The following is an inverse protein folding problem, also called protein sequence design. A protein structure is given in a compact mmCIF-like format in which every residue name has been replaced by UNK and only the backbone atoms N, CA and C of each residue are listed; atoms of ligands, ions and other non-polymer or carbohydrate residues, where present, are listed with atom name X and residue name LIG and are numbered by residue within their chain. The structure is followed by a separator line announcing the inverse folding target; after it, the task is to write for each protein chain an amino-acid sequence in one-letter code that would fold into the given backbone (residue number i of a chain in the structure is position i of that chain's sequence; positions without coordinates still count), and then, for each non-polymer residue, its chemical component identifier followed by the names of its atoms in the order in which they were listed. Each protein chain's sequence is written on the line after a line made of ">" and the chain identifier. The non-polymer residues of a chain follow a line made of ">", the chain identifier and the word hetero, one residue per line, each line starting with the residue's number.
data_IF_491281827231
#
_entry.id   IF_491281827231
#
_cell.length_a   1.000
_cell.length_b   1.000
_cell.length_c   1.000
_cell.angle_alpha   90.00
_cell.angle_beta   90.00
_cell.angle_gamma   90.00
#
_symmetry.space_group_name_H-M   'P 1'
#
loop_
_entity.id
_entity.type
_entity.pdbx_description
1 polymer ?
#
# COMPACT_ATOMS: atom_id res chain seq x y z
N UNK A 1 6.55 -16.76 11.21
CA UNK A 1 5.28 -16.71 12.18
C UNK A 1 5.01 -15.07 12.98
N UNK A 2 3.71 -14.61 13.19
CA UNK A 2 3.22 -13.43 13.96
C UNK A 2 2.30 -14.27 14.81
N UNK A 3 3.15 -14.86 16.17
CA UNK A 3 1.85 -15.75 17.54
C UNK A 3 0.83 -14.63 17.79
N UNK A 4 1.41 -13.45 17.93
CA UNK A 4 0.07 -12.07 18.70
C UNK A 4 -0.35 -11.05 17.36
N UNK A 5 -1.07 -10.95 16.80
CA UNK A 5 -1.59 -9.98 15.78
C UNK A 5 -1.18 -8.27 16.50
N UNK A 6 0.12 -8.29 16.03
CA UNK A 6 0.67 -6.87 16.34
C UNK A 6 0.28 -5.81 15.20
N UNK A 7 -0.10 -5.75 14.37
CA UNK A 7 0.06 -5.47 13.17
C UNK A 7 0.44 -5.51 11.81
N UNK A 8 0.51 -4.90 11.20
CA UNK A 8 1.22 -4.87 9.86
C UNK A 8 2.76 -4.66 9.73
N UNK A 9 3.34 -3.76 10.50
CA UNK A 9 4.46 -2.90 11.17
C UNK A 9 5.32 -4.71 11.25
N UNK A 10 4.70 -5.16 12.39
CA UNK A 10 5.23 -6.17 13.74
C UNK A 10 5.30 -7.39 12.53
N UNK A 11 4.21 -7.92 11.22
CA UNK A 11 4.42 -9.02 10.28
C UNK A 11 5.42 -8.65 9.86
N UNK A 12 5.61 -7.43 9.15
CA UNK A 12 7.15 -7.02 7.99
C UNK A 12 8.04 -7.05 9.18
N UNK A 13 8.42 -7.04 9.98
CA UNK A 13 9.75 -6.78 10.99
C UNK A 13 9.91 -8.44 11.01
N UNK A 14 8.92 -9.48 11.27
CA UNK A 14 9.38 -10.56 11.22
C UNK A 14 10.18 -11.16 9.95
N UNK A 15 10.16 -10.61 8.94
CA UNK A 15 10.93 -11.03 7.53
C UNK A 15 12.27 -10.33 7.90
N UNK A 16 12.65 -9.28 8.61
CA UNK A 16 13.87 -8.79 8.07
C UNK A 16 15.01 -9.97 8.35
N UNK A 17 15.39 -11.16 8.55
CA UNK A 17 15.83 -12.21 8.56
C UNK A 17 16.26 -12.87 7.01
N UNK A 18 15.42 -12.26 6.15
CA UNK A 18 15.29 -13.05 4.86
C UNK A 18 15.43 -12.00 4.14
N UNK A 19 15.37 -10.79 4.12
CA UNK A 19 15.28 -9.79 3.38
C UNK A 19 16.66 -9.26 3.28
N UNK A 20 17.57 -9.48 2.20
CA UNK A 20 18.74 -9.14 1.75
C UNK A 20 19.35 -7.95 0.74
N UNK A 21 18.21 -7.96 -0.08
CA UNK A 21 18.07 -6.46 -0.56
C UNK A 21 18.01 -5.42 -0.08
N UNK A 22 18.84 -4.52 -0.52
CA UNK A 22 18.26 -2.65 -0.32
C UNK A 22 17.03 -2.23 -0.30
N UNK A 23 15.87 -3.52 -1.64
CA UNK A 23 14.65 -2.89 -1.59
C UNK A 23 13.96 -4.07 -1.80
N UNK A 24 12.72 -3.91 -1.33
CA UNK A 24 11.93 -5.76 -0.83
C UNK A 24 10.81 -4.73 -1.54
N UNK A 25 9.77 -5.81 -2.46
CA UNK A 25 8.11 -5.88 -2.64
C UNK A 25 7.50 -6.26 -1.70
N UNK A 26 6.39 -5.97 -0.77
CA UNK A 26 5.92 -5.89 -0.03
C UNK A 26 4.35 -5.92 -0.45
N UNK A 27 3.31 -6.93 -0.20
CA UNK A 27 2.04 -6.98 -1.02
C UNK A 27 1.18 -7.71 -0.17
N UNK A 28 -0.44 -6.95 0.28
CA UNK A 28 -0.99 -7.33 1.03
C UNK A 28 -2.15 -8.62 0.25
N UNK A 29 -1.90 -9.81 1.08
CA UNK A 29 -2.73 -10.72 0.32
C UNK A 29 -4.29 -10.59 -0.32
N UNK A 30 -5.17 -10.00 0.39
CA UNK A 30 -6.25 -8.97 0.28
C UNK A 30 -6.77 -7.83 -1.02
N UNK A 31 -5.60 -7.46 -0.99
CA UNK A 31 -5.39 -6.18 -2.42
C UNK A 31 -5.21 -6.99 -3.48
N UNK A 32 -5.95 -7.62 -4.25
CA UNK A 32 -6.14 -8.13 -5.77
C UNK A 32 -6.01 -7.17 -6.64
N UNK A 33 -5.02 -6.99 -7.57
CA UNK A 33 -4.80 -6.32 -8.71
C UNK A 33 -5.08 -7.19 -10.27
N UNK A 34 -5.91 -7.28 -11.19
CA UNK A 34 -6.24 -7.95 -12.51
C UNK A 34 -5.94 -7.11 -13.17
N UNK A 35 -5.68 -7.64 -14.85
CA UNK A 35 -5.98 -7.34 -16.01
C UNK A 35 -4.74 -6.63 -16.46
N UNK A 36 -4.16 -5.89 -15.42
CA UNK A 36 -2.26 -4.87 -15.32
C UNK A 36 -1.60 -5.78 -14.59
N UNK A 37 -0.33 -5.62 -14.92
CA UNK A 37 0.41 -6.27 -14.06
C UNK A 37 1.22 -4.80 -12.83
N UNK A 38 0.93 -5.05 -11.69
CA UNK A 38 0.88 -3.36 -10.87
C UNK A 38 2.32 -3.68 -10.47
N UNK A 39 2.75 -4.55 -9.93
CA UNK A 39 4.12 -5.07 -9.27
C UNK A 39 5.22 -4.10 -10.84
N UNK A 40 5.25 -4.74 -11.56
CA UNK A 40 6.26 -4.85 -13.03
C UNK A 40 5.79 -3.54 -13.16
N UNK A 41 4.81 -2.53 -12.67
CA UNK A 41 4.57 -1.39 -13.36
C UNK A 41 5.66 -0.01 -11.97
N UNK A 42 5.14 -1.01 -11.12
CA UNK A 42 6.26 0.13 -9.24
C UNK A 42 7.54 -0.31 -10.13
N UNK A 43 7.70 -1.52 -10.43
CA UNK A 43 9.72 -1.50 -10.35
C UNK A 43 9.87 -0.59 -11.16
N UNK A 44 9.34 -0.56 -12.53
CA UNK A 44 9.68 0.36 -13.51
C UNK A 44 9.63 1.97 -13.21
N UNK A 45 8.85 2.33 -12.58
CA UNK A 45 9.20 3.45 -11.52
C UNK A 45 10.01 3.44 -11.04
N UNK A 46 10.03 2.85 -9.60
CA UNK A 46 11.34 2.73 -8.66
C UNK A 46 12.54 2.69 -9.55
N UNK A 47 13.02 2.16 -10.60
CA UNK A 47 13.85 2.37 -11.01
C UNK A 47 13.83 3.38 -12.00
N UNK A 48 13.12 4.19 -12.56
CA UNK A 48 13.45 5.62 -13.13
C UNK A 48 13.28 6.66 -12.25
N UNK A 49 13.01 6.35 -10.99
CA UNK A 49 12.94 7.49 -9.77
C UNK A 49 13.84 7.38 -8.66
N UNK A 50 14.22 6.14 -8.45
CA UNK A 50 15.23 5.64 -7.64
C UNK A 50 14.61 6.23 -6.26
N UNK A 51 13.20 5.41 -6.08
CA UNK A 51 12.92 6.30 -5.09
C UNK A 51 11.85 5.03 -4.32
N UNK A 52 11.66 4.65 -3.22
CA UNK A 52 10.27 3.86 -2.74
C UNK A 52 9.22 4.19 -3.48
N UNK A 53 8.24 3.04 -3.61
CA UNK A 53 6.83 3.10 -4.54
C UNK A 53 5.92 2.78 -3.40
N UNK A 54 4.70 3.37 -3.57
CA UNK A 54 3.29 2.75 -3.06
C UNK A 54 2.21 2.55 -4.21
N UNK A 55 1.30 1.63 -4.05
CA UNK A 55 0.46 1.67 -4.93
C UNK A 55 -1.18 2.80 -4.98
N UNK A 56 -1.04 3.47 -5.31
CA UNK A 56 -2.35 4.38 -5.73
C UNK A 56 -3.83 4.23 -6.58
N UNK A 57 -4.76 4.21 -5.83
CA UNK A 57 -5.95 4.08 -7.11
C UNK A 57 -6.48 5.84 -6.78
N UNK A 58 -6.95 6.06 -7.51
CA UNK A 58 -8.53 7.05 -7.09
C UNK A 58 -9.70 6.71 -7.05
N UNK A 59 -10.05 7.06 -6.15
CA UNK A 59 -11.49 6.94 -5.44
C UNK A 59 -12.43 8.23 -5.46
N UNK A 60 -13.69 7.68 -5.49
CA UNK A 60 -14.84 8.63 -5.20
C UNK A 60 -14.88 9.60 -3.69
N UNK A 61 -14.74 11.00 -4.10
CA UNK A 61 -14.40 11.72 -2.58
C UNK A 61 -15.33 11.02 -1.60
N UNK A 62 -16.43 10.59 -1.61
CA UNK A 62 -17.36 10.48 -0.93
C UNK A 62 -16.31 9.17 0.02
N UNK A 63 -15.87 8.24 -0.71
CA UNK A 63 -15.38 6.76 -0.06
C UNK A 63 -14.05 6.71 0.61
N UNK A 64 -13.23 8.59 0.44
CA UNK A 64 -11.82 8.49 1.21
C UNK A 64 -12.25 7.53 2.42
N UNK A 65 -12.44 7.57 3.81
CA UNK A 65 -12.74 7.13 4.74
C UNK A 65 -12.66 5.92 5.39
N UNK A 66 -12.67 5.55 3.75
CA UNK A 66 -12.43 3.74 3.79
C UNK A 66 -10.59 3.06 3.53
N UNK A 67 -10.14 3.98 3.05
CA UNK A 67 -8.24 3.80 2.88
C UNK A 67 -7.35 5.29 3.88
N UNK A 68 -6.43 4.67 4.02
CA UNK A 68 -5.55 5.53 3.65
C UNK A 68 -5.38 6.34 2.27
N UNK A 69 -5.16 7.69 2.52
CA UNK A 69 -5.36 8.93 1.63
C UNK A 69 -3.88 9.68 1.44
N UNK A 70 -3.13 9.82 0.31
CA UNK A 70 -2.35 10.32 0.57
C UNK A 70 -1.74 11.85 0.24
N UNK A 71 -1.24 12.25 1.10
CA UNK A 71 -0.77 13.46 1.00
C UNK A 71 -0.02 13.62 -0.43
N UNK A 72 -0.36 14.43 -1.21
CA UNK A 72 0.42 14.47 -2.58
C UNK A 72 1.26 15.52 -2.00
N UNK A 73 2.66 15.91 -2.68
CA UNK A 73 3.03 16.83 -2.30
C UNK A 73 3.49 17.74 -3.72
N UNK A 74 4.18 16.74 -4.82
CA UNK A 74 4.37 16.82 -6.22
C UNK A 74 3.97 15.85 -7.05
N UNK A 75 3.28 16.31 -8.03
CA UNK A 75 2.78 15.19 -9.42
C UNK A 75 4.35 15.58 -10.59
N UNK A 76 4.66 14.46 -10.66
CA UNK A 76 6.07 13.80 -11.56
C UNK A 76 5.40 13.85 -13.14
N UNK A 77 4.22 12.89 -13.21
CA UNK A 77 3.95 13.05 -14.02
C UNK A 77 2.09 12.45 -14.70
N UNK A 78 2.04 11.42 -15.28
CA UNK A 78 0.09 11.51 -15.37
C UNK A 78 -0.08 10.52 -14.53
N UNK A 79 0.68 9.65 -13.72
CA UNK A 79 0.30 8.56 -12.85
C UNK A 79 0.82 9.06 -11.52
N UNK A 80 1.91 9.38 -11.35
CA UNK A 80 3.13 9.41 -10.26
C UNK A 80 3.29 10.75 -9.84
N UNK A 81 2.82 10.88 -8.44
CA UNK A 81 2.97 12.03 -7.39
C UNK A 81 4.26 11.62 -6.07
N UNK A 82 4.96 12.07 -6.19
CA UNK A 82 5.75 12.64 -4.87
C UNK A 82 4.92 12.81 -3.74
N UNK A 83 4.97 12.18 -1.99
CA UNK A 83 3.84 12.14 -0.96
C UNK A 83 4.60 12.71 0.25
N UNK A 84 4.06 13.51 0.69
CA UNK A 84 4.39 14.02 1.87
C UNK A 84 4.17 13.02 3.36
N UNK A 85 3.50 11.93 2.52
CA UNK A 85 2.60 10.85 3.68
C UNK A 85 0.98 10.29 3.69
N UNK A 86 0.49 9.90 4.60
CA UNK A 86 -0.70 9.09 4.49
C UNK A 86 -1.48 9.46 5.42
N UNK A 87 -2.86 10.05 5.53
CA UNK A 87 -3.75 10.45 6.73
C UNK A 87 -4.78 8.58 6.50
N UNK A 88 -4.19 8.30 7.69
CA UNK A 88 -5.63 6.86 7.53
C UNK A 88 -7.37 7.14 8.18
N UNK A 89 -7.93 7.02 7.08
CA UNK A 89 -9.21 6.58 6.95
C UNK A 89 -9.79 8.47 7.12
N UNK A 90 -9.39 9.44 6.60
CA UNK A 90 -9.60 10.77 7.19
C UNK A 90 -11.26 10.88 6.58
N UNK A 91 -12.01 11.46 7.38
CA UNK A 91 -13.19 12.54 7.09
C UNK A 91 -13.27 13.58 5.59
N UNK A 92 -14.22 12.80 5.07
CA UNK A 92 -14.34 13.69 3.52
C UNK A 92 -13.77 14.76 3.31
N UNK A 93 -14.48 15.56 4.85
CA UNK A 93 -13.51 17.13 4.71
C UNK A 93 -12.28 17.70 4.91
N UNK A 94 -11.37 16.21 6.00
CA UNK A 94 -9.91 16.21 5.99
C UNK A 94 -9.31 15.78 5.20
N UNK A 95 -9.50 14.77 4.01
CA UNK A 95 -8.91 14.32 3.20
C UNK A 95 -7.94 15.17 2.30
N UNK A 96 -6.16 14.62 2.43
CA UNK A 96 -5.73 15.78 1.38
C UNK A 96 -5.71 15.41 0.37
N UNK A 97 -6.09 14.50 -0.48
CA UNK A 97 -6.86 14.55 -1.69
C UNK A 97 -7.61 12.76 -1.92
N UNK A 98 -8.23 12.36 -3.18
CA UNK A 98 -8.13 10.91 -3.40
C UNK A 98 -7.76 10.08 -3.99
N UNK A 99 -6.97 10.04 -3.86
CA UNK A 99 -5.84 8.95 -4.02
C UNK A 99 -5.53 8.31 -3.06
N UNK A 100 -6.14 6.81 -3.05
CA UNK A 100 -6.01 5.72 -1.82
C UNK A 100 -4.65 4.87 -1.74
N UNK A 101 -4.26 4.89 -0.91
CA UNK A 101 -3.32 3.47 -0.54
C UNK A 101 -3.83 2.28 -0.76
N UNK A 102 -3.55 1.69 -1.56
CA UNK A 102 -3.26 0.12 -1.99
C UNK A 102 -2.39 -0.90 -1.74
N UNK A 103 -2.41 -2.13 -1.00
CA UNK A 103 -1.54 -2.39 -0.26
C UNK A 103 0.01 -3.31 -1.19
N UNK A 104 0.02 -2.57 -1.91
CA UNK A 104 1.21 -2.69 -2.67
C UNK A 104 2.70 -1.73 -2.67
N UNK A 105 3.54 -2.59 -1.99
CA UNK A 105 5.18 -1.31 -1.30
C UNK A 105 6.35 -2.03 -2.01
N UNK A 106 7.06 -1.19 -2.59
CA UNK A 106 8.45 -1.22 -2.69
C UNK A 106 9.20 -0.50 -1.71
N UNK A 107 9.69 -0.81 -0.58
CA UNK A 107 10.27 -0.73 0.68
C UNK A 107 11.43 -0.61 0.29
N UNK A 108 12.57 0.32 0.81
CA UNK A 108 13.67 0.07 1.35
C UNK A 108 13.85 -0.83 2.81
N UNK A 109 15.15 -1.57 2.82
CA UNK A 109 15.20 -2.08 4.29
C UNK A 109 15.34 -1.41 5.28
N UNK A 110 15.88 -0.02 4.90
CA UNK A 110 15.87 0.82 5.97
C UNK A 110 14.40 1.02 6.89
N UNK A 111 13.43 0.01 6.55
CA UNK A 111 12.13 0.37 6.86
C UNK A 111 12.04 -0.41 7.81
N UNK A 112 13.38 -1.66 8.43
CA UNK A 112 13.19 -2.36 9.64
C UNK A 112 13.33 -1.39 10.69
N UNK A 113 14.54 -0.42 10.45
CA UNK A 113 14.74 0.27 11.69
C UNK A 113 13.51 1.27 12.34
N UNK A 114 12.96 1.56 11.31
CA UNK A 114 12.05 2.56 12.01
C UNK A 114 10.71 1.75 12.15
N UNK A 115 10.07 0.86 11.74
CA UNK A 115 9.58 -0.41 12.39
C UNK A 115 10.00 -0.64 14.08
N UNK A 116 11.18 -0.85 14.19
CA UNK A 116 11.93 -1.06 15.44
C UNK A 116 11.60 -0.22 16.77
N UNK A 117 11.58 1.38 15.82
CA UNK A 117 11.65 2.59 16.49
C UNK A 117 10.06 3.53 17.40
N UNK A 118 8.96 2.51 16.05
CA UNK A 118 8.22 2.68 16.74
C UNK A 118 7.63 2.06 18.20
N UNK A 119 6.89 2.89 19.18
CA UNK A 119 6.46 2.97 20.37
C UNK A 119 4.85 3.20 20.68
N UNK A 120 4.19 1.75 19.75
CA UNK A 120 2.95 2.03 20.01
C UNK A 120 2.03 1.83 21.39
N UNK A 121 1.32 3.00 21.59
CA UNK A 121 0.77 2.99 22.98
C UNK A 121 -0.44 1.39 23.26
N UNK A 122 -0.18 1.25 24.53
CA UNK A 122 -0.37 -0.42 24.28
C UNK A 122 -1.93 -0.89 24.27
N UNK A 123 -1.45 -1.45 23.66
CA UNK A 123 -2.95 -2.25 23.12
C UNK A 123 -2.91 -1.59 21.57
N UNK A 124 -2.04 -1.02 21.04
CA UNK A 124 -2.25 -0.31 19.72
C UNK A 124 -1.20 -1.66 18.93
N UNK A 125 -1.77 -1.71 17.60
CA UNK A 125 -1.23 -2.09 16.29
C UNK A 125 -0.07 -0.97 15.55
N UNK A 126 1.49 -1.58 15.67
CA UNK A 126 2.02 -1.29 14.56
C UNK A 126 1.56 -1.20 13.21
N UNK A 127 1.39 -0.27 12.74
CA UNK A 127 0.90 0.04 11.62
C UNK A 127 2.24 0.30 10.54
N UNK A 128 2.38 -0.17 9.19
CA UNK A 128 3.71 -0.12 8.16
C UNK A 128 3.54 1.51 7.80
N UNK A 129 2.24 1.89 7.85
CA UNK A 129 2.36 3.42 7.38
C UNK A 129 2.89 4.30 8.44
N UNK A 130 2.89 4.15 9.65
CA UNK A 130 3.79 4.91 10.63
C UNK A 130 5.43 4.86 10.74
N UNK A 131 5.69 3.73 10.06
CA UNK A 131 7.64 3.48 9.69
C UNK A 131 7.31 4.68 8.13
N UNK A 132 6.56 3.74 7.64
CA UNK A 132 6.61 4.88 6.14
C UNK A 132 7.00 5.82 6.49
N UNK A 133 5.90 6.88 7.10
CA UNK A 133 5.47 8.48 7.63
C UNK A 133 7.62 8.90 8.42
N UNK A 134 7.74 8.26 9.21
CA UNK A 134 9.17 8.17 9.60
C UNK A 134 10.30 8.34 8.68
N UNK A 135 10.32 7.11 7.88
CA UNK A 135 10.97 7.59 6.82
C UNK A 135 11.02 8.52 6.00
N UNK A 136 9.74 9.09 5.46
CA UNK A 136 9.57 10.76 4.47
C UNK A 136 9.80 11.56 5.25
N UNK A 137 10.09 11.46 6.64
CA UNK A 137 9.90 12.77 7.61
C UNK A 137 11.93 12.80 7.46
N UNK A 138 12.50 11.59 7.17
CA UNK A 138 13.60 11.53 7.16
C UNK A 138 14.43 11.97 6.07
N UNK A 139 12.77 12.50 4.56
CA UNK A 139 13.64 12.95 3.76
C UNK A 139 13.76 11.80 2.42
N UNK A 140 13.60 10.89 2.87
CA UNK A 140 13.38 9.72 1.74
C UNK A 140 12.32 9.69 1.14
N UNK A 141 12.24 9.53 -0.21
CA UNK A 141 11.54 9.92 -1.19
C UNK A 141 10.97 9.09 -1.56
N UNK A 142 9.48 8.99 -1.70
CA UNK A 142 8.12 7.92 -0.91
C UNK A 142 7.21 8.39 -3.05
N UNK A 143 6.79 7.62 -3.61
CA UNK A 143 5.90 8.14 -5.17
C UNK A 143 4.91 6.99 -4.69
N UNK A 144 3.42 7.55 -4.89
CA UNK A 144 2.62 7.17 -5.19
C UNK A 144 2.11 7.00 -6.37
N UNK A 145 2.13 5.45 -7.06
CA UNK A 145 2.08 5.42 -8.27
C UNK A 145 0.68 4.67 -8.75
N UNK A 146 0.02 5.59 -9.33
CA UNK A 146 -1.71 5.48 -9.83
C UNK A 146 -1.27 4.08 -11.08
N UNK A 147 -1.86 3.15 -10.67
CA UNK A 147 -1.70 1.66 -11.16
C UNK A 147 -2.84 1.71 -12.46
N UNK A 148 -2.51 0.93 -13.70
CA UNK A 148 -4.03 0.02 -13.90
C UNK A 148 -3.89 -1.11 -14.02
N UNK A 149 -5.13 -1.34 -14.06
CA UNK A 149 -5.84 -2.59 -13.93
C UNK A 149 -7.25 -2.48 -13.21
N UNK A 150 -7.75 -3.81 -12.65
CA UNK A 150 -8.97 -3.71 -11.80
C UNK A 150 -8.50 -3.97 -10.29
N UNK A 151 -8.68 -2.68 -9.23
CA UNK A 151 -8.79 -3.52 -7.85
C UNK A 151 -10.10 -4.11 -7.38
N UNK A 152 -9.61 -5.09 -7.04
CA UNK A 152 -10.41 -6.04 -5.94
C UNK A 152 -9.67 -6.05 -4.53
N UNK A 153 -10.93 -6.38 -3.48
CA UNK A 153 -11.00 -5.62 -2.31
C UNK A 153 -11.33 -7.05 -1.59
N UNK A 154 -10.05 -8.38 -1.10
CA UNK A 154 -10.82 -9.21 -0.91
C UNK A 154 -10.75 -9.30 0.86
N UNK A 155 -10.43 -8.44 1.49
CA UNK A 155 -10.25 -8.37 3.07
C UNK A 155 -11.33 -8.00 3.65
N UNK A 156 -12.68 -8.26 3.06
CA UNK A 156 -14.18 -8.39 3.49
C UNK A 156 -14.82 -9.41 2.98
N UNK A 157 -15.84 -9.67 3.82
CA UNK A 157 -16.60 -11.04 3.29
C UNK A 157 -17.53 -10.80 1.84
N UNK A 158 -17.93 -9.57 1.78
CA UNK A 158 -18.62 -9.32 0.74
C UNK A 158 -17.67 -8.86 -0.35
N UNK A 159 -16.74 -8.23 -0.17
CA UNK A 159 -15.26 -8.26 -1.20
C UNK A 159 -14.97 -9.06 -1.75
N UNK A 160 -14.50 -10.34 -0.60
CA UNK A 160 -14.16 -11.45 -1.49
C UNK A 160 -15.50 -11.96 -2.51
N UNK A 161 -16.33 -12.24 -2.06
CA UNK A 161 -17.53 -12.54 -3.05
C UNK A 161 -17.58 -12.04 -4.37
N UNK A 162 -17.53 -10.84 -4.22
CA UNK A 162 -17.34 -10.07 -5.15
C UNK A 162 -16.45 -10.26 -6.24
N UNK A 163 -15.71 -10.20 -5.54
CA UNK A 163 -13.91 -10.55 -5.98
C UNK A 163 -13.80 -11.79 -7.20
N UNK A 164 -14.71 -12.63 -6.38
CA UNK A 164 -14.76 -14.40 -6.86
C UNK A 164 -15.53 -14.17 -7.99
N UNK A 165 -16.38 -13.70 -7.90
CA UNK A 165 -17.60 -13.31 -9.10
C UNK A 165 -16.84 -12.69 -10.10
N UNK A 166 -16.03 -11.75 -10.11
CA UNK A 166 -15.31 -10.93 -11.09
C UNK A 166 -14.65 -11.55 -11.29
N UNK A 167 -13.42 -12.27 -10.75
CA UNK A 167 -12.67 -13.60 -11.41
C UNK A 167 -12.93 -14.57 -12.14
N UNK A 168 -14.01 -15.16 -11.62
CA UNK A 168 -14.70 -16.46 -12.55
C UNK A 168 -15.07 -15.76 -13.95
N UNK A 169 -16.02 -14.42 -13.99
CA UNK A 169 -15.76 -14.23 -15.57
C UNK A 169 -15.11 -13.86 -16.40
N UNK A 170 -13.50 -13.80 -15.94
CA UNK A 170 -12.62 -13.51 -16.29
C UNK A 170 -11.82 -15.14 -17.12
N UNK A 171 -11.63 -15.95 -16.48
CA UNK A 171 -11.56 -17.25 -16.51
C UNK A 171 -12.70 -18.48 -17.09
N UNK A 172 -13.54 -18.16 -17.53
CA UNK A 172 -14.42 -18.57 -18.06
C UNK A 172 -14.81 -20.26 -16.99
N UNK A 173 -14.87 -19.80 -15.70
CA UNK A 173 -15.00 -20.97 -15.24
C UNK A 173 -16.52 -20.81 -14.76
N UNK A 174 -16.89 -21.48 -15.74
CA UNK A 174 -18.44 -21.93 -15.37
C UNK A 174 -18.71 -23.12 -13.98
N UNK A 175 -19.32 -22.69 -13.13
CA UNK A 175 -19.18 -24.05 -11.93
C UNK A 175 -20.93 -24.48 -12.64
N UNK A 176 -20.25 -25.69 -12.95
CA UNK A 176 -21.15 -26.43 -13.35
C UNK A 176 -21.91 -26.82 -12.28
#
# INVERSE_FOLDING_TARGET
>A
FQNIPKGTGDAVLKTQKYIKNKYFLMLLPDDLIIKKNCSKSMIKVHKKYQASVMASMKVKKNNVSRWGIYKINKKLDKRNYVIDGVVEKPSVKKAPSNNAVIGRYILPRTIFKKIKSLKPAKGKEIHITDAIQLLINDKEKFIAHNFEGKYLDCGTMRGYINSSKEIGKIWNYVWL
#
